data_IF_464310166672
#
_entry.id   IF_464310166672
#
_cell.length_a   1.000
_cell.length_b   1.000
_cell.length_c   1.000
_cell.angle_alpha   90.00
_cell.angle_beta   90.00
_cell.angle_gamma   90.00
#
_symmetry.space_group_name_H-M   'P 1'
#
loop_
_entity.id
_entity.type
_entity.pdbx_description
1 polymer ?
#
# COMPACT_ATOMS: atom_id res chain seq x y z
N UNK A 1 -15.16 3.90 22.91
CA UNK A 1 -13.83 3.78 23.75
C UNK A 1 -12.58 3.59 22.36
N UNK A 2 -12.06 5.11 21.97
CA UNK A 2 -11.36 5.71 21.53
C UNK A 2 -9.91 5.18 21.25
N UNK A 3 -8.74 5.07 20.23
CA UNK A 3 -8.01 4.86 20.09
C UNK A 3 -7.16 5.58 20.90
N UNK A 4 -7.36 6.87 21.17
CA UNK A 4 -6.58 7.53 22.68
C UNK A 4 -7.08 6.89 23.79
N UNK A 5 -8.18 6.38 24.29
CA UNK A 5 -8.48 5.96 24.99
C UNK A 5 -8.25 4.21 25.37
N UNK A 6 -7.58 3.62 24.86
CA UNK A 6 -7.21 2.28 24.04
C UNK A 6 -5.13 3.04 24.44
N UNK A 7 -4.38 3.81 24.56
CA UNK A 7 -3.09 4.00 24.93
C UNK A 7 -2.67 4.05 22.60
N UNK A 8 -3.75 3.51 21.90
CA UNK A 8 -2.96 3.88 20.27
C UNK A 8 -2.44 5.72 19.99
N UNK A 9 -1.52 5.53 19.34
CA UNK A 9 -0.88 6.89 18.31
C UNK A 9 -0.39 5.77 17.08
N UNK A 10 -0.69 7.20 16.41
CA UNK A 10 0.37 6.93 15.03
C UNK A 10 1.65 7.16 15.13
N UNK A 11 2.41 6.41 14.46
CA UNK A 11 3.92 6.12 14.63
C UNK A 11 4.79 7.15 13.93
N UNK A 12 5.81 7.50 14.52
CA UNK A 12 6.73 8.46 13.09
C UNK A 12 6.58 7.58 11.75
N UNK A 13 6.86 8.08 10.45
CA UNK A 13 6.79 7.52 9.51
C UNK A 13 8.58 7.25 9.57
N UNK A 14 9.55 6.93 10.50
CA UNK A 14 10.67 6.93 10.87
C UNK A 14 10.47 6.11 11.66
N UNK A 15 9.60 5.50 12.02
CA UNK A 15 10.21 4.49 12.80
C UNK A 15 9.72 2.94 12.13
N UNK A 16 9.87 1.78 12.64
CA UNK A 16 10.34 0.58 12.20
C UNK A 16 9.21 -0.16 11.29
N UNK A 17 8.87 -0.04 9.95
CA UNK A 17 7.71 -0.65 9.46
C UNK A 17 7.31 -2.37 8.89
N UNK A 18 6.52 -3.15 8.76
CA UNK A 18 6.40 -3.87 8.70
C UNK A 18 6.32 -3.97 7.25
N UNK A 19 5.94 -3.38 6.24
CA UNK A 19 5.60 -2.86 5.25
C UNK A 19 4.76 -2.12 5.08
N UNK A 20 5.19 -1.29 3.32
CA UNK A 20 4.85 -0.65 2.46
C UNK A 20 3.63 -0.92 1.63
N UNK A 21 2.37 -0.31 1.33
CA UNK A 21 1.42 -0.43 1.04
C UNK A 21 1.40 0.76 -0.60
N UNK A 22 1.02 0.08 -1.19
CA UNK A 22 1.18 1.02 -2.92
C UNK A 22 -0.32 0.43 -3.57
N UNK A 23 -1.58 1.37 -4.44
CA UNK A 23 -2.12 1.16 -5.06
C UNK A 23 -1.86 0.95 -6.45
N UNK A 24 -2.39 -0.44 -7.13
CA UNK A 24 -1.76 -0.55 -8.56
C UNK A 24 -2.65 1.11 -9.35
N UNK A 25 -2.46 1.71 -10.79
CA UNK A 25 -3.16 2.56 -11.50
C UNK A 25 -4.70 2.07 -11.79
N UNK A 26 -5.49 2.58 -11.38
CA UNK A 26 -6.63 2.27 -11.71
C UNK A 26 -7.06 2.59 -13.16
N UNK A 27 -7.59 2.21 -14.60
CA UNK A 27 -7.61 2.33 -15.70
C UNK A 27 -8.85 3.45 -16.00
N UNK A 28 -9.72 3.31 -14.84
CA UNK A 28 -11.24 4.01 -14.90
C UNK A 28 -11.09 5.40 -14.25
N UNK A 29 -9.82 5.64 -13.38
CA UNK A 29 -9.73 7.61 -12.36
C UNK A 29 -9.06 7.71 -12.97
N UNK A 30 -7.13 6.95 -13.27
CA UNK A 30 -5.90 7.41 -13.57
C UNK A 30 -5.93 7.61 -14.49
N UNK A 31 -4.71 8.67 -15.31
CA UNK A 31 -4.35 9.00 -16.11
C UNK A 31 -2.92 8.43 -16.53
N UNK A 32 -3.23 8.34 -18.22
CA UNK A 32 -1.42 8.28 -18.14
C UNK A 32 -1.20 7.07 -17.82
N UNK A 33 -1.83 5.68 -17.73
CA UNK A 33 -1.63 4.85 -17.23
C UNK A 33 -0.58 3.83 -17.83
N UNK A 34 0.01 3.88 -18.95
CA UNK A 34 1.02 2.84 -19.09
C UNK A 34 1.93 3.42 -18.57
N UNK A 35 2.46 4.64 -18.69
CA UNK A 35 3.36 5.45 -17.74
C UNK A 35 3.29 5.01 -16.34
N UNK A 36 2.91 5.80 -15.69
CA UNK A 36 2.24 5.43 -14.46
C UNK A 36 2.60 4.14 -13.91
N UNK A 37 2.10 3.08 -14.61
CA UNK A 37 2.40 1.71 -13.91
C UNK A 37 3.75 1.10 -14.49
N UNK A 38 4.80 1.87 -15.23
CA UNK A 38 6.18 1.56 -15.24
C UNK A 38 6.35 2.37 -14.17
N UNK A 39 6.15 3.93 -13.49
CA UNK A 39 6.77 4.24 -12.63
C UNK A 39 6.85 3.58 -11.24
N UNK A 40 5.47 3.15 -10.94
CA UNK A 40 4.99 1.90 -9.63
C UNK A 40 5.91 1.11 -9.73
N UNK A 41 6.01 0.10 -10.59
CA UNK A 41 6.96 -1.25 -10.97
C UNK A 41 8.22 -0.48 -10.52
N UNK A 42 8.85 0.56 -11.09
CA UNK A 42 10.34 0.70 -11.02
C UNK A 42 10.63 1.60 -9.76
N UNK A 43 9.25 2.19 -8.80
CA UNK A 43 8.84 2.20 -7.56
C UNK A 43 9.01 1.09 -6.68
N UNK A 44 8.28 0.33 -6.81
CA UNK A 44 8.20 -0.83 -5.73
C UNK A 44 9.07 -1.76 -5.71
N UNK A 45 9.97 -1.62 -7.15
CA UNK A 45 11.02 -3.07 -6.93
C UNK A 45 12.25 -2.22 -6.16
N UNK A 46 12.48 -1.18 -6.47
CA UNK A 46 13.61 0.08 -5.47
C UNK A 46 13.56 -0.34 -3.50
N UNK A 47 11.99 -0.06 -3.84
CA UNK A 47 11.14 0.16 -2.11
C UNK A 47 11.46 -1.32 -1.21
N UNK A 48 11.40 -2.41 -2.37
CA UNK A 48 11.09 -4.22 -1.92
C UNK A 48 12.91 -4.43 -1.33
N UNK A 49 14.15 -3.26 -1.73
CA UNK A 49 15.42 -3.77 -1.21
C UNK A 49 15.15 -3.26 -0.15
N UNK A 50 14.11 -2.57 0.85
CA UNK A 50 14.02 -2.23 2.02
C UNK A 50 13.48 -2.88 3.14
N UNK A 51 11.82 -2.90 2.84
CA UNK A 51 11.11 -3.68 3.45
C UNK A 51 9.98 -4.16 2.25
N UNK A 52 9.38 -5.17 3.26
CA UNK A 52 8.04 -5.75 2.26
C UNK A 52 7.48 -4.72 1.34
N UNK A 53 6.67 -5.22 0.10
CA UNK A 53 6.16 -4.25 -0.20
C UNK A 53 4.52 -5.04 -1.12
N UNK A 54 3.92 -4.59 -0.39
CA UNK A 54 2.37 -5.02 -0.87
C UNK A 54 1.67 -4.02 -1.97
N UNK A 55 1.46 -4.64 -3.46
CA UNK A 55 0.75 -3.79 -4.36
C UNK A 55 -0.66 -4.43 -4.18
N UNK A 56 -1.64 -3.36 -4.05
CA UNK A 56 -3.44 -3.51 -3.92
C UNK A 56 -3.69 -2.90 -5.26
N UNK A 57 -4.35 -4.19 -5.87
CA UNK A 57 -4.55 -3.91 -7.46
C UNK A 57 -6.12 -4.18 -7.32
N UNK A 58 -6.75 -3.38 -8.47
CA UNK A 58 -8.13 -3.61 -8.47
C UNK A 58 -8.41 -5.20 -9.79
N UNK A 59 -9.17 -5.99 -9.27
CA UNK A 59 -9.36 -7.45 -9.36
C UNK A 59 -8.97 -7.25 -10.95
N UNK A 60 -9.65 -6.35 -11.90
CA UNK A 60 -9.62 -5.97 -13.22
C UNK A 60 -8.37 -5.77 -14.05
N UNK A 61 -7.57 -5.59 -13.22
CA UNK A 61 -6.03 -4.89 -13.25
C UNK A 61 -5.00 -5.95 -12.41
N UNK A 62 -5.48 -7.18 -11.91
CA UNK A 62 -4.90 -7.92 -10.81
C UNK A 62 -3.87 -8.74 -11.86
N UNK A 63 -3.79 -9.03 -12.75
CA UNK A 63 -3.08 -9.90 -13.62
C UNK A 63 -2.17 -9.47 -14.00
N UNK A 64 -1.78 -8.18 -14.84
CA UNK A 64 -1.30 -7.31 -15.14
C UNK A 64 -0.20 -6.69 -13.88
N UNK A 65 -0.65 -6.35 -12.82
CA UNK A 65 -0.16 -5.84 -11.85
C UNK A 65 1.31 -7.01 -11.13
N UNK A 66 0.23 -8.74 -11.01
CA UNK A 66 1.19 -9.49 -10.87
C UNK A 66 2.32 -10.03 -11.93
N UNK A 67 1.97 -10.04 -13.18
CA UNK A 67 2.73 -10.03 -13.91
C UNK A 67 3.96 -9.51 -13.63
N UNK A 68 3.68 -8.37 -13.85
CA UNK A 68 5.14 -7.00 -13.74
C UNK A 68 5.59 -7.18 -12.28
N UNK A 69 4.67 -7.54 -10.97
CA UNK A 69 5.30 -6.88 -9.84
C UNK A 69 5.65 -8.13 -9.13
N UNK A 70 4.69 -9.77 -8.97
CA UNK A 70 5.43 -11.12 -8.47
C UNK A 70 6.31 -11.24 -8.00
N UNK A 71 7.52 -10.57 -8.48
CA UNK A 71 9.15 -11.41 -7.86
C UNK A 71 9.43 -10.03 -6.79
N UNK A 72 9.04 -9.40 -6.62
CA UNK A 72 9.76 -8.16 -5.70
C UNK A 72 8.59 -7.87 -4.28
N UNK A 73 6.96 -7.95 -5.23
CA UNK A 73 5.69 -7.57 -4.43
C UNK A 73 4.91 -8.55 -3.77
N UNK A 74 3.93 -8.55 -3.37
CA UNK A 74 3.41 -9.35 -2.54
C UNK A 74 1.63 -8.43 -3.43
N UNK A 75 0.81 -9.19 -4.33
CA UNK A 75 0.09 -8.73 -5.01
C UNK A 75 -1.53 -8.80 -4.23
N UNK A 76 -2.21 -7.69 -3.99
CA UNK A 76 -4.00 -8.29 -3.32
C UNK A 76 -4.53 -7.87 -4.51
N UNK A 77 -5.75 -8.51 -4.68
CA UNK A 77 -6.38 -8.26 -5.46
C UNK A 77 -7.63 -7.45 -4.49
N UNK A 78 -7.88 -6.28 -4.46
CA UNK A 78 -8.91 -5.18 -4.08
C UNK A 78 -9.51 -4.21 -4.57
N UNK A 79 -11.23 -4.05 -4.51
CA UNK A 79 -11.79 -3.27 -5.39
C UNK A 79 -10.91 -1.89 -5.20
N UNK A 80 -10.71 -1.36 -5.80
CA UNK A 80 -10.28 0.00 -5.62
C UNK A 80 -10.19 0.98 -6.85
N UNK A 81 -10.83 2.32 -6.28
CA UNK A 81 -11.10 3.43 -7.74
C UNK A 81 -10.40 4.40 -8.09
N UNK A 82 -9.08 4.61 -7.05
CA UNK A 82 -7.67 5.41 -7.65
C UNK A 82 -6.49 4.77 -7.09
N UNK A 83 -5.49 5.61 -7.68
CA UNK A 83 -4.70 4.86 -7.32
C UNK A 83 -3.46 5.75 -6.00
N UNK A 84 -4.35 6.06 -5.17
CA UNK A 84 -3.74 6.94 -4.21
C UNK A 84 -3.77 6.54 -2.30
N UNK A 85 -3.61 5.92 -2.29
CA UNK A 85 -3.21 5.04 -0.95
C UNK A 85 -3.12 5.89 0.29
N UNK A 86 -2.13 6.76 -0.06
CA UNK A 86 -1.70 7.96 0.94
C UNK A 86 -3.37 8.29 2.25
N UNK A 87 -4.48 9.00 1.44
CA UNK A 87 -5.24 9.37 1.23
C UNK A 87 -6.26 8.42 1.52
N UNK A 88 -6.96 7.25 1.14
CA UNK A 88 -7.71 6.38 1.14
C UNK A 88 -7.22 5.09 1.61
N UNK A 89 -6.21 4.98 2.24
CA UNK A 89 -6.05 3.76 2.59
C UNK A 89 -5.45 4.22 4.00
N UNK A 90 -5.51 3.31 5.56
CA UNK A 90 -5.48 3.13 6.61
C UNK A 90 -4.65 3.76 7.24
N UNK A 91 -4.75 4.39 7.96
CA UNK A 91 -3.70 4.92 9.09
C UNK A 91 -3.88 4.03 10.10
N UNK A 92 -2.60 3.42 10.19
CA UNK A 92 -2.45 2.44 11.39
C UNK A 92 -1.85 3.17 12.69
N UNK A 93 -2.30 2.56 13.31
CA UNK A 93 -1.93 2.96 14.57
C UNK A 93 -0.99 1.59 15.66
N UNK A 94 -0.76 2.62 16.58
CA UNK A 94 0.47 1.38 17.35
C UNK A 94 -0.03 1.42 19.10
N UNK A 95 -0.25 0.96 19.88
CA UNK A 95 0.28 1.05 21.33
C UNK A 95 1.02 0.34 21.61
N UNK A 96 1.20 1.05 23.25
CA UNK A 96 2.44 0.27 24.31
C UNK A 96 3.00 -0.77 24.28
N UNK A 97 1.83 -2.20 24.12
CA UNK A 97 2.21 -3.41 23.95
C UNK A 97 2.43 -3.84 22.66
N UNK A 98 2.74 -3.43 21.33
CA UNK A 98 3.09 -3.65 20.28
C UNK A 98 2.13 -3.90 19.36
N UNK A 99 0.66 -3.91 19.68
CA UNK A 99 -0.54 -4.17 19.05
C UNK A 99 -0.75 -3.14 18.04
N UNK A 100 -1.44 -3.63 16.96
CA UNK A 100 -1.69 -2.31 15.40
C UNK A 100 -3.12 -2.95 15.36
N UNK A 101 -3.54 -1.50 14.91
CA UNK A 101 -5.05 -1.21 14.61
C UNK A 101 -5.16 -0.18 13.19
N UNK A 102 -6.21 -0.25 12.58
CA UNK A 102 -6.16 0.59 11.54
C UNK A 102 -7.38 2.08 12.12
N UNK A 103 -6.94 3.04 12.00
CA UNK A 103 -8.00 3.93 11.54
C UNK A 103 -8.49 4.52 10.39
#
# INVERSE_FOLDING_TARGET
>A
MTPYEKNFKVPGRFEDHECTFITWPSKDSDLEIFNYENEIVIFAEKLSKFEKVVVIADPSNFEKAFKKCKHFALIWSIPTDFSWIRDNGPIFIKNDKAEVAGV
#
